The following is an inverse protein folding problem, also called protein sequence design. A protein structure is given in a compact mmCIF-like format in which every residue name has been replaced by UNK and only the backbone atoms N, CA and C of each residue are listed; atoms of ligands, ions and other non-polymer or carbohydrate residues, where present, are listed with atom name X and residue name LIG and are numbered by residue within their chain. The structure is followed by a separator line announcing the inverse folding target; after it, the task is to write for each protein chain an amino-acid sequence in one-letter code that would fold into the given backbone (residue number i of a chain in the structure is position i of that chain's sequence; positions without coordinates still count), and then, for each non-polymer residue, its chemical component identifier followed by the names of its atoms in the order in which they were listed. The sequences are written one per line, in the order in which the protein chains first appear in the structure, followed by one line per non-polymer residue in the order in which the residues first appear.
data_IF_738100672586
#
_entry.id   IF_738100672586
#
_cell.length_a   1.000
_cell.length_b   1.000
_cell.length_c   1.000
_cell.angle_alpha   90.00
_cell.angle_beta   90.00
_cell.angle_gamma   90.00
#
_symmetry.space_group_name_H-M   'P 1'
#
loop_
_entity.id
_entity.type
_entity.pdbx_description
1 polymer ?
#
# COMPACT_ATOMS: atom_id res chain seq x y z
N UNK A 1 -4.05 -59.27 5.60
CA UNK A 1 -3.39 -58.28 4.89
C UNK A 1 -4.08 -56.90 4.12
N UNK A 2 -5.49 -57.43 3.51
CA UNK A 2 -6.40 -56.79 2.87
C UNK A 2 -6.92 -55.96 3.86
N UNK A 3 -7.42 -56.11 5.10
CA UNK A 3 -8.06 -55.52 5.94
C UNK A 3 -7.33 -54.36 6.43
N UNK A 4 -6.21 -54.67 6.60
CA UNK A 4 -5.39 -53.03 7.21
C UNK A 4 -5.77 -52.04 5.71
N UNK A 5 -5.50 -51.64 4.41
CA UNK A 5 -5.62 -51.44 3.39
C UNK A 5 -6.93 -50.51 3.24
N UNK A 6 -7.82 -51.13 2.99
CA UNK A 6 -9.70 -50.90 3.70
C UNK A 6 -9.19 -49.70 4.59
N UNK A 7 -9.31 -49.95 5.75
CA UNK A 7 -9.34 -48.95 7.32
C UNK A 7 -8.33 -47.56 6.32
N UNK A 8 -7.48 -47.85 5.69
CA UNK A 8 -6.14 -46.33 5.41
C UNK A 8 -6.65 -45.72 4.46
N UNK A 9 -7.58 -46.17 3.43
CA UNK A 9 -8.06 -45.54 2.40
C UNK A 9 -9.69 -44.83 2.80
N UNK A 10 -9.64 -45.43 3.60
CA UNK A 10 -11.30 -45.02 4.23
C UNK A 10 -11.15 -43.57 5.16
N UNK A 11 -9.82 -44.00 5.85
CA UNK A 11 -9.27 -42.91 6.33
C UNK A 11 -8.87 -41.21 5.59
N UNK A 12 -7.58 -41.77 4.43
CA UNK A 12 -7.91 -40.36 3.77
C UNK A 12 -8.78 -40.26 2.68
N UNK A 13 -9.57 -41.27 2.32
CA UNK A 13 -11.23 -39.96 1.74
C UNK A 13 -11.50 -39.37 2.88
N UNK A 14 -11.89 -39.69 4.19
CA UNK A 14 -12.34 -39.16 5.26
C UNK A 14 -11.21 -37.76 5.70
N UNK A 15 -10.38 -37.92 5.28
CA UNK A 15 -9.18 -36.75 5.54
C UNK A 15 -9.55 -35.69 4.18
N UNK A 16 -9.47 -36.26 2.95
CA UNK A 16 -9.72 -35.86 1.99
C UNK A 16 -11.14 -34.86 1.88
N UNK A 17 -12.18 -35.29 2.35
CA UNK A 17 -14.11 -34.30 2.55
C UNK A 17 -13.74 -33.62 3.64
N UNK A 18 -12.88 -33.63 4.81
CA UNK A 18 -12.52 -32.95 5.37
C UNK A 18 -11.87 -31.35 5.30
N UNK A 19 -10.69 -31.41 4.22
CA UNK A 19 -9.78 -31.02 3.69
C UNK A 19 -10.57 -30.12 2.64
N UNK A 20 -11.38 -30.62 1.83
CA UNK A 20 -12.75 -30.34 0.78
C UNK A 20 -13.37 -28.84 1.65
N UNK A 21 -14.26 -29.17 2.61
CA UNK A 21 -14.56 -28.15 3.27
C UNK A 21 -14.56 -27.27 4.30
N UNK A 22 -12.77 -27.53 4.74
CA UNK A 22 -11.85 -26.59 4.81
C UNK A 22 -11.79 -25.81 4.04
N UNK A 23 -11.26 -26.15 2.70
CA UNK A 23 -10.58 -25.24 1.86
C UNK A 23 -11.83 -24.51 1.32
N UNK A 24 -13.38 -25.22 1.18
CA UNK A 24 -15.02 -24.49 0.87
C UNK A 24 -14.84 -23.35 1.88
N UNK A 25 -14.56 -23.09 3.15
CA UNK A 25 -14.99 -22.39 4.07
C UNK A 25 -14.24 -21.10 3.54
N UNK A 26 -13.09 -21.62 3.62
CA UNK A 26 -11.99 -20.46 3.33
C UNK A 26 -12.03 -19.40 2.18
N UNK A 27 -12.61 -20.24 1.00
CA UNK A 27 -12.49 -19.78 -0.31
C UNK A 27 -14.32 -18.36 0.04
N UNK A 28 -15.44 -19.48 0.39
CA UNK A 28 -16.61 -18.41 0.61
C UNK A 28 -16.14 -17.29 1.78
N UNK A 29 -14.95 -17.36 2.66
CA UNK A 29 -14.99 -16.35 3.77
C UNK A 29 -14.14 -15.58 2.95
N UNK A 30 -13.22 -15.69 1.71
CA UNK A 30 -12.82 -14.77 0.48
C UNK A 30 -13.65 -13.82 0.00
N UNK A 31 -14.44 -14.71 -0.37
CA UNK A 31 -15.83 -14.17 -1.37
C UNK A 31 -16.12 -13.28 -0.58
N UNK A 32 -17.07 -13.62 0.65
CA UNK A 32 -17.57 -12.57 1.59
C UNK A 32 -17.19 -11.08 2.02
N UNK A 33 -15.53 -11.43 2.21
CA UNK A 33 -14.58 -10.39 2.48
C UNK A 33 -14.65 -9.50 1.27
N UNK A 34 -14.54 -10.05 0.22
CA UNK A 34 -14.55 -9.33 -0.78
C UNK A 34 -15.75 -8.60 -1.15
N UNK A 35 -16.95 -8.87 -0.87
CA UNK A 35 -18.43 -8.46 -1.18
C UNK A 35 -18.34 -7.42 -0.02
N UNK A 36 -18.31 -7.56 0.96
CA UNK A 36 -18.15 -6.88 2.09
C UNK A 36 -17.75 -5.71 2.14
N UNK A 37 -16.29 -5.33 1.40
CA UNK A 37 -14.86 -4.44 1.08
C UNK A 37 -16.12 -4.05 -0.18
N UNK A 38 -16.28 -4.14 -1.12
CA UNK A 38 -17.16 -3.70 -2.43
C UNK A 38 -18.58 -2.84 -2.22
N UNK A 39 -19.20 -3.52 -0.94
CA UNK A 39 -20.50 -2.71 -0.27
C UNK A 39 -19.86 -1.40 0.34
N UNK A 40 -18.60 -1.69 1.31
CA UNK A 40 -17.77 -0.49 1.72
C UNK A 40 -17.79 0.74 0.96
N UNK A 41 -17.18 0.40 -0.73
CA UNK A 41 -16.33 0.95 -1.63
C UNK A 41 -17.83 1.82 -2.25
N UNK A 42 -18.37 1.07 -2.41
CA UNK A 42 -20.51 1.50 -3.16
C UNK A 42 -20.73 2.18 -2.24
N UNK A 43 -20.70 2.38 -0.56
CA UNK A 43 -21.17 3.17 0.33
C UNK A 43 -20.31 4.43 0.10
N UNK A 44 -19.44 4.53 0.35
CA UNK A 44 -18.30 5.39 0.22
C UNK A 44 -18.61 6.42 -0.97
N UNK A 45 -18.54 6.03 -2.21
CA UNK A 45 -18.63 6.44 -3.14
C UNK A 45 -19.79 7.41 -3.70
N UNK A 46 -20.98 6.46 -3.00
CA UNK A 46 -22.30 7.65 -3.01
C UNK A 46 -22.48 8.44 -2.33
N UNK A 47 -21.73 7.86 -0.88
CA UNK A 47 -22.04 9.46 -0.09
C UNK A 47 -20.82 10.53 -0.12
N UNK A 48 -19.81 10.06 -1.38
CA UNK A 48 -18.61 11.22 -1.54
C UNK A 48 -19.78 11.84 -2.89
N UNK A 49 -20.66 11.34 -3.91
CA UNK A 49 -21.05 12.08 -5.04
C UNK A 49 -22.25 13.23 -4.36
N UNK A 50 -23.27 12.40 -3.39
CA UNK A 50 -24.11 12.74 -2.72
C UNK A 50 -23.36 14.33 -1.77
N UNK A 51 -22.49 14.61 -1.21
CA UNK A 51 -21.59 15.20 -0.53
C UNK A 51 -21.17 16.31 -1.89
N UNK A 52 -20.54 16.07 -2.64
CA UNK A 52 -19.98 16.84 -3.88
C UNK A 52 -21.35 17.59 -4.28
N UNK A 53 -22.73 16.99 -4.69
CA UNK A 53 -23.42 17.53 -5.45
C UNK A 53 -24.23 18.84 -4.55
N UNK A 54 -24.61 18.38 -3.62
CA UNK A 54 -24.63 19.59 -1.91
C UNK A 54 -23.44 20.78 -2.43
N UNK A 55 -22.29 20.42 -2.26
CA UNK A 55 -21.28 22.02 -2.31
C UNK A 55 -21.67 22.55 -3.72
N UNK A 56 -21.94 21.84 -4.62
CA UNK A 56 -22.51 22.20 -6.21
C UNK A 56 -23.24 23.26 -5.65
N UNK A 57 -24.65 22.70 -5.36
CA UNK A 57 -25.77 23.18 -5.06
C UNK A 57 -26.07 24.58 -4.27
N UNK A 58 -24.80 24.16 -3.26
CA UNK A 58 -24.22 25.79 -2.47
C UNK A 58 -23.68 26.41 -3.38
N UNK A 59 -22.81 26.25 -3.99
CA UNK A 59 -21.93 27.36 -4.49
C UNK A 59 -22.87 28.30 -5.55
N UNK A 60 -23.84 27.56 -5.72
CA UNK A 60 -24.89 28.40 -6.90
C UNK A 60 -25.30 29.71 -6.07
N UNK A 61 -25.53 29.47 -4.62
CA UNK A 61 -26.27 30.62 -4.13
C UNK A 61 -25.41 31.45 -3.98
N UNK A 62 -24.27 31.54 -3.59
CA UNK A 62 -22.99 32.46 -3.60
C UNK A 62 -22.13 33.25 -4.72
N UNK A 63 -22.48 34.30 -4.18
CA UNK A 63 -21.59 35.42 -5.41
C UNK A 63 -20.10 35.14 -5.46
N UNK A 64 -20.13 34.84 -6.65
CA UNK A 64 -18.28 34.64 -6.88
C UNK A 64 -17.60 35.58 -6.91
N UNK A 65 -16.50 34.73 -6.06
CA UNK A 65 -15.13 35.70 -5.63
C UNK A 65 -15.52 35.94 -4.08
N UNK A 66 -16.86 35.81 -3.24
CA UNK A 66 -17.01 36.05 -2.16
C UNK A 66 -16.44 34.88 -1.02
N UNK A 67 -16.13 34.89 -0.24
CA UNK A 67 -15.12 34.30 1.22
C UNK A 67 -16.38 33.27 0.67
N UNK A 68 -17.47 32.68 1.20
CA UNK A 68 -18.60 31.56 1.26
C UNK A 68 -18.29 30.38 -0.29
N UNK A 69 -18.33 31.47 -1.46
CA UNK A 69 -18.04 30.91 -2.72
C UNK A 69 -16.49 30.46 -2.72
N UNK A 70 -15.27 30.60 -2.30
CA UNK A 70 -14.19 30.31 -2.49
C UNK A 70 -14.25 29.14 -1.18
N UNK A 71 -14.57 29.17 -0.15
CA UNK A 71 -14.66 27.93 1.00
C UNK A 71 -15.28 26.88 0.01
N UNK A 72 -16.51 27.11 -0.49
CA UNK A 72 -17.38 26.12 -0.98
C UNK A 72 -16.30 25.10 -2.24
N UNK A 73 -15.94 26.48 -2.76
CA UNK A 73 -15.00 25.89 -4.03
C UNK A 73 -13.49 24.75 -3.72
N UNK A 74 -12.93 25.47 -2.24
CA UNK A 74 -11.90 24.73 -1.47
C UNK A 74 -12.61 23.66 -1.44
N UNK A 75 -13.63 23.11 -0.44
CA UNK A 75 -14.01 22.25 0.05
C UNK A 75 -15.02 20.97 -1.07
N UNK A 76 -14.59 21.44 -1.98
CA UNK A 76 -15.40 20.66 -3.28
C UNK A 76 -14.13 19.95 -3.86
N UNK A 77 -12.79 21.05 -4.19
CA UNK A 77 -12.16 20.34 -4.24
C UNK A 77 -10.95 18.96 -3.52
N UNK A 78 -10.79 19.63 -2.18
CA UNK A 78 -10.71 18.90 -1.39
C UNK A 78 -10.99 17.10 -1.55
N UNK A 79 -12.93 17.03 -1.55
CA UNK A 79 -13.66 16.46 -2.01
C UNK A 79 -13.58 15.34 -3.22
N UNK A 80 -12.98 16.20 -4.15
CA UNK A 80 -12.81 15.71 -5.18
C UNK A 80 -11.69 14.95 -5.28
N UNK A 81 -10.33 15.34 -4.34
CA UNK A 81 -9.24 14.53 -4.42
C UNK A 81 -9.51 13.48 -3.72
N UNK A 82 -9.71 13.34 -2.46
CA UNK A 82 -10.72 12.66 -1.36
C UNK A 82 -11.17 11.36 -2.16
N UNK A 83 -11.88 11.38 -3.06
CA UNK A 83 -12.85 10.21 -4.37
C UNK A 83 -12.20 9.47 -4.58
N UNK A 84 -11.24 10.42 -5.86
CA UNK A 84 -10.43 10.16 -6.44
C UNK A 84 -9.32 9.15 -5.83
N UNK A 85 -8.48 9.81 -5.26
CA UNK A 85 -7.05 9.33 -4.48
C UNK A 85 -7.33 7.91 -2.89
N UNK A 86 -8.59 7.96 -2.67
CA UNK A 86 -8.70 7.98 -1.50
C UNK A 86 -7.99 8.29 -0.26
N UNK A 87 -7.34 9.17 -0.39
CA UNK A 87 -6.49 10.01 0.63
C UNK A 87 -7.29 10.80 1.56
N UNK A 88 -7.49 10.81 2.61
CA UNK A 88 -8.58 11.68 3.92
C UNK A 88 -7.11 12.64 4.20
N UNK A 89 -7.50 13.91 3.27
CA UNK A 89 -6.21 15.10 4.05
C UNK A 89 -6.67 16.45 3.94
N UNK A 90 -6.32 17.70 4.59
CA UNK A 90 -6.78 19.09 4.42
C UNK A 90 -6.58 19.31 3.41
N UNK A 91 -7.75 20.58 2.99
CA UNK A 91 -7.56 20.74 1.50
C UNK A 91 -6.08 21.53 1.17
N UNK A 92 -5.14 22.05 1.92
CA UNK A 92 -3.81 22.60 1.17
C UNK A 92 -2.86 21.31 1.29
N UNK A 93 -2.66 20.11 1.75
CA UNK A 93 -2.23 19.63 1.71
C UNK A 93 -2.99 18.37 0.14
N UNK A 94 -4.14 18.40 0.33
CA UNK A 94 -4.77 18.00 -1.21
C UNK A 94 -3.63 18.91 -2.41
N UNK A 95 -4.02 19.96 -2.30
CA UNK A 95 -3.67 21.36 -3.62
C UNK A 95 -2.15 20.79 -3.56
N UNK A 96 -1.23 20.52 -2.66
CA UNK A 96 0.06 20.42 -2.58
C UNK A 96 0.82 19.01 -3.07
N UNK A 97 0.07 17.96 -3.14
CA UNK A 97 -0.08 16.83 -3.47
C UNK A 97 -0.96 16.59 -5.06
N UNK A 98 -1.68 17.54 -5.72
CA UNK A 98 -2.19 17.62 -7.08
C UNK A 98 -1.26 18.37 -7.82
N UNK A 99 -0.63 19.23 -6.98
CA UNK A 99 0.21 19.92 -7.54
C UNK A 99 1.92 19.18 -8.06
N UNK A 100 2.25 18.29 -7.22
CA UNK A 100 3.00 17.74 -7.55
C UNK A 100 2.93 16.30 -8.38
N UNK A 101 1.75 15.97 -8.71
CA UNK A 101 1.21 14.96 -9.52
C UNK A 101 1.05 15.83 -11.16
N UNK A 102 0.64 16.94 -11.11
CA UNK A 102 0.29 17.17 -12.20
C UNK A 102 2.20 17.70 -12.78
N UNK A 103 3.55 18.26 -11.57
CA UNK A 103 4.58 18.28 -12.60
C UNK A 103 4.99 17.30 -12.50
N UNK A 104 4.15 16.46 -12.76
CA UNK A 104 4.92 14.60 -13.04
C UNK A 104 6.31 14.15 -11.95
N UNK A 105 5.95 14.87 -10.61
CA UNK A 105 7.20 14.49 -9.96
C UNK A 105 6.62 13.22 -8.70
N UNK A 106 5.11 13.04 -8.39
CA UNK A 106 4.32 11.94 -8.23
C UNK A 106 3.67 10.91 -9.32
N UNK A 107 3.65 9.66 -8.89
CA UNK A 107 2.24 8.98 -9.33
C UNK A 107 1.09 8.73 -8.24
N UNK A 108 0.06 8.62 -8.86
CA UNK A 108 -1.16 8.36 -7.97
C UNK A 108 -0.77 7.29 -7.11
N UNK A 109 -0.11 6.23 -7.29
CA UNK A 109 0.54 5.23 -6.19
C UNK A 109 1.36 5.52 -5.07
N UNK A 110 2.14 6.26 -5.81
CA UNK A 110 3.33 7.22 -4.56
C UNK A 110 2.65 8.57 -3.45
N UNK A 111 1.56 9.07 -3.93
CA UNK A 111 0.63 10.23 -3.58
C UNK A 111 0.07 9.16 -2.02
N UNK A 112 -0.14 8.01 -2.00
CA UNK A 112 -0.88 7.37 -0.52
C UNK A 112 0.40 6.96 0.08
N UNK A 113 1.39 6.80 -0.11
CA UNK A 113 2.77 6.68 0.66
C UNK A 113 3.26 7.96 1.35
N UNK A 114 3.22 9.18 0.55
CA UNK A 114 3.89 10.29 0.97
C UNK A 114 3.11 11.24 1.30
N UNK A 115 1.76 10.87 1.02
CA UNK A 115 0.48 11.93 1.94
C UNK A 115 0.75 11.12 3.70
N UNK A 116 1.45 10.22 3.77
CA UNK A 116 1.93 9.81 5.45
C UNK A 116 2.61 10.45 6.26
N UNK A 117 3.58 11.27 4.88
CA UNK A 117 4.90 11.77 5.24
C UNK A 117 5.39 13.37 5.31
N UNK A 118 4.47 13.74 4.53
CA UNK A 118 3.93 14.96 4.33
C UNK A 118 3.15 16.00 5.58
N UNK A 119 3.96 16.89 5.54
CA UNK A 119 2.85 18.24 6.18
C UNK A 119 3.15 19.19 5.87
N UNK A 120 1.83 20.33 5.76
CA UNK A 120 1.86 20.88 4.80
C UNK A 120 1.97 22.35 5.57
N UNK A 121 2.72 23.45 6.01
CA UNK A 121 3.22 24.88 6.62
C UNK A 121 1.93 25.24 6.76
N UNK A 122 1.30 25.83 8.04
CA UNK A 122 -0.06 26.44 7.71
C UNK A 122 -0.13 27.38 7.26
N UNK A 123 0.43 28.02 6.64
CA UNK A 123 0.55 28.91 5.57
C UNK A 123 0.33 28.59 4.13
N UNK A 124 0.49 27.42 3.91
CA UNK A 124 -0.12 26.88 3.15
C UNK A 124 0.91 26.35 1.38
N UNK A 125 1.91 27.31 2.10
CA UNK A 125 3.03 27.60 0.67
C UNK A 125 3.93 26.83 0.67
N UNK A 126 4.57 25.80 2.00
CA UNK A 126 5.48 25.14 2.41
C UNK A 126 5.13 23.77 2.69
N UNK A 127 5.57 22.89 1.90
CA UNK A 127 5.46 21.37 1.76
C UNK A 127 6.63 20.78 2.71
N UNK A 128 6.39 20.49 3.75
CA UNK A 128 7.38 20.02 5.11
C UNK A 128 7.21 18.65 5.04
N UNK A 129 8.70 17.84 4.86
CA UNK A 129 8.62 16.65 4.63
C UNK A 129 9.06 16.01 6.53
N UNK A 130 7.68 15.46 6.77
CA UNK A 130 8.74 15.02 8.24
C UNK A 130 8.46 13.46 8.21
N UNK A 131 9.34 12.91 7.99
CA UNK A 131 9.47 11.51 7.83
C UNK A 131 9.71 10.96 9.78
N UNK A 132 9.41 10.66 10.49
CA UNK A 132 9.21 10.30 11.57
C UNK A 132 10.44 9.17 12.08
N UNK A 133 11.05 9.26 12.86
CA UNK A 133 12.82 8.63 13.59
C UNK A 133 12.44 6.89 13.26
N UNK A 134 11.05 6.36 14.26
CA UNK A 134 10.69 5.15 13.93
C UNK A 134 10.76 4.57 12.24
N UNK A 135 10.13 5.34 11.45
CA UNK A 135 10.10 4.55 10.28
C UNK A 135 11.45 4.69 9.39
N UNK A 136 12.27 6.19 9.64
CA UNK A 136 13.91 5.55 9.47
C UNK A 136 14.31 4.64 9.91
N UNK A 137 14.54 4.29 11.45
CA UNK A 137 14.85 3.23 11.87
C UNK A 137 14.64 1.80 11.49
N UNK A 138 12.94 1.80 11.07
CA UNK A 138 12.31 0.49 10.55
C UNK A 138 12.92 -0.04 9.06
N UNK A 139 12.78 1.36 8.31
CA UNK A 139 13.58 1.20 6.63
C UNK A 139 15.33 0.73 6.93
N UNK A 140 15.64 1.20 7.76
CA UNK A 140 17.49 0.64 7.61
C UNK A 140 17.60 -0.52 8.41
N UNK A 141 16.71 -1.08 9.46
CA UNK A 141 16.84 -2.08 10.02
C UNK A 141 16.25 -3.07 9.58
N UNK A 142 14.81 -2.89 8.85
CA UNK A 142 14.47 -3.98 7.44
C UNK A 142 15.28 -4.39 6.56
N UNK A 143 16.23 -3.35 5.68
CA UNK A 143 17.36 -3.43 4.80
C UNK A 143 18.39 -4.60 5.28
N UNK A 144 19.14 -3.94 6.56
CA UNK A 144 20.07 -4.84 6.69
C UNK A 144 19.33 -6.15 7.55
N UNK A 145 18.12 -6.29 7.70
CA UNK A 145 17.58 -7.84 8.47
C UNK A 145 17.09 -8.43 6.56
N UNK A 146 16.84 -7.93 5.60
CA UNK A 146 17.07 -8.48 4.39
C UNK A 146 18.09 -8.84 3.10
N UNK A 147 19.39 -8.41 4.05
CA UNK A 147 20.74 -8.16 3.50
C UNK A 147 21.21 -9.45 3.99
N UNK A 148 20.89 -9.56 5.49
CA UNK A 148 21.26 -10.55 6.08
C UNK A 148 20.75 -12.61 5.74
N UNK A 149 18.96 -12.21 5.56
CA UNK A 149 18.36 -13.17 4.69
C UNK A 149 18.92 -13.48 3.65
N UNK A 150 18.76 -12.50 2.79
CA UNK A 150 19.42 -12.82 0.79
C UNK A 150 20.89 -13.19 1.42
N UNK A 151 21.89 -13.05 2.12
CA UNK A 151 23.34 -13.91 2.19
C UNK A 151 23.17 -15.55 2.88
N UNK A 152 22.57 -15.66 4.26
CA UNK A 152 22.36 -16.73 4.54
C UNK A 152 21.43 -17.75 3.72
N UNK A 153 20.70 -17.26 2.93
CA UNK A 153 19.94 -18.24 1.36
C UNK A 153 20.91 -18.34 0.62
N UNK A 154 21.98 -17.56 0.75
CA UNK A 154 23.07 -17.45 -0.19
C UNK A 154 24.41 -18.89 -0.15
N UNK A 155 23.97 -19.00 0.69
CA UNK A 155 24.99 -19.99 2.11
C UNK A 155 24.47 -21.44 2.21
N UNK A 156 23.59 -21.07 2.08
CA UNK A 156 22.32 -22.57 2.75
C UNK A 156 22.11 -23.22 1.21
N UNK A 157 22.39 -22.60 -0.07
CA UNK A 157 22.34 -22.92 -1.50
C UNK A 157 23.67 -23.35 -1.45
N UNK A 158 24.54 -23.03 -1.43
CA UNK A 158 26.00 -22.99 -1.70
C UNK A 158 26.49 -24.67 -1.09
N UNK A 159 26.00 -24.25 -0.06
CA UNK A 159 25.93 -25.31 0.97
C UNK A 159 25.52 -27.00 0.62
N UNK A 160 24.01 -26.70 -0.25
CA UNK A 160 23.67 -27.73 -0.35
C UNK A 160 24.16 -28.11 -1.90
N UNK A 161 24.44 -26.89 -3.06
CA UNK A 161 24.98 -27.76 -3.95
C UNK A 161 26.39 -28.33 -3.52
N UNK A 162 27.12 -28.20 -2.65
CA UNK A 162 28.34 -29.20 -2.77
C UNK A 162 28.42 -30.26 -1.97
N UNK A 163 26.72 -30.70 -1.62
CA UNK A 163 26.32 -32.20 -1.29
C UNK A 163 26.18 -32.56 -2.84
N UNK A 164 26.47 -32.64 -3.85
CA UNK A 164 26.24 -33.40 -4.69
C UNK A 164 24.99 -33.92 -4.89
N UNK A 165 23.75 -34.01 -4.48
CA UNK A 165 22.70 -34.61 -4.84
C UNK A 165 21.65 -33.97 -5.53
N UNK A 166 21.13 -34.00 -6.62
CA UNK A 166 20.56 -33.39 -7.62
C UNK A 166 18.78 -32.67 -6.36
N UNK A 167 18.15 -33.22 -5.82
CA UNK A 167 17.41 -33.39 -4.71
C UNK A 167 17.67 -31.90 -4.06
N UNK A 168 19.10 -31.95 -3.58
CA UNK A 168 20.02 -31.16 -2.56
C UNK A 168 19.99 -29.87 -3.14
N UNK A 169 20.54 -29.75 -4.52
CA UNK A 169 20.37 -28.65 -5.34
C UNK A 169 19.02 -27.99 -5.48
N UNK A 170 18.47 -28.90 -6.01
CA UNK A 170 16.86 -28.04 -6.66
C UNK A 170 16.35 -27.15 -4.86
N UNK A 171 16.75 -28.07 -3.41
CA UNK A 171 15.75 -27.66 -2.37
C UNK A 171 16.88 -26.33 -1.97
N UNK A 172 17.93 -25.82 -2.47
CA UNK A 172 18.40 -24.61 -2.55
C UNK A 172 18.53 -23.84 -3.13
N UNK A 173 18.31 -24.28 -4.23
CA UNK A 173 17.60 -23.32 -5.46
C UNK A 173 15.85 -22.71 -4.84
N UNK A 174 15.46 -23.17 -4.39
CA UNK A 174 13.83 -22.91 -4.02
C UNK A 174 13.88 -21.95 -2.88
N UNK A 175 15.28 -22.41 -1.99
CA UNK A 175 15.52 -21.55 -0.55
C UNK A 175 16.01 -20.40 -0.60
N UNK A 176 17.02 -20.46 -1.98
CA UNK A 176 17.00 -19.03 -2.58
C UNK A 176 15.95 -17.99 -3.09
N UNK A 177 15.20 -19.34 -3.92
CA UNK A 177 13.95 -18.02 -4.51
C UNK A 177 13.39 -17.44 -3.45
N UNK A 178 12.66 -18.45 -2.94
CA UNK A 178 11.60 -17.59 -1.46
C UNK A 178 12.19 -16.76 -0.67
N UNK A 179 13.55 -16.86 -0.68
CA UNK A 179 14.51 -15.88 0.20
C UNK A 179 14.46 -14.67 0.05
N UNK A 180 14.71 -14.87 -1.03
CA UNK A 180 14.97 -13.43 -2.37
C UNK A 180 13.42 -12.89 -2.28
N UNK A 181 12.50 -13.55 -2.04
CA UNK A 181 11.23 -12.56 -2.09
C UNK A 181 10.60 -12.17 -0.82
N UNK A 182 11.16 -13.09 0.00
CA UNK A 182 11.05 -12.45 1.42
C UNK A 182 11.88 -11.09 1.91
N UNK A 183 13.09 -11.29 1.47
CA UNK A 183 13.68 -10.25 1.58
C UNK A 183 13.93 -9.00 0.88
N UNK A 184 12.80 -9.04 -0.36
CA UNK A 184 12.40 -7.98 -1.44
C UNK A 184 10.99 -7.61 -0.57
N UNK A 185 10.17 -8.45 -0.05
CA UNK A 185 9.10 -7.71 0.88
C UNK A 185 9.60 -7.00 2.30
N UNK A 186 10.44 -7.08 2.55
CA UNK A 186 11.11 -6.30 3.89
C UNK A 186 11.85 -4.88 3.35
N UNK A 187 12.59 -4.90 2.44
CA UNK A 187 13.43 -4.27 1.77
C UNK A 187 12.00 -2.62 1.20
N UNK A 188 10.81 -2.80 1.16
CA UNK A 188 9.94 -2.09 1.07
C UNK A 188 9.91 -0.76 1.54
N UNK A 189 10.06 -0.98 2.64
CA UNK A 189 9.68 0.54 3.51
C UNK A 189 11.09 1.52 3.24
N UNK A 190 12.21 0.75 2.73
CA UNK A 190 13.77 1.72 2.39
C UNK A 190 13.17 1.95 0.87
N UNK A 191 12.86 0.85 0.27
CA UNK A 191 12.09 1.85 -1.15
C UNK A 191 11.21 2.96 -1.14
N UNK A 192 10.42 2.74 0.11
CA UNK A 192 9.61 4.40 0.02
C UNK A 192 10.37 4.91 0.88
N UNK A 193 11.43 5.28 1.91
CA UNK A 193 11.87 6.31 2.32
C UNK A 193 12.97 6.45 1.41
N UNK A 194 13.22 5.85 0.43
CA UNK A 194 14.47 6.54 -0.65
C UNK A 194 13.23 7.54 -1.92
N UNK A 195 11.98 7.11 -2.25
CA UNK A 195 11.32 7.95 -2.83
C UNK A 195 10.87 9.16 -1.91
N UNK A 196 10.53 9.42 -0.71
CA UNK A 196 10.47 10.52 0.07
C UNK A 196 11.65 11.36 0.54
N UNK A 197 12.87 10.70 0.55
CA UNK A 197 13.95 11.54 0.76
C UNK A 197 14.12 12.17 -1.04
N UNK A 198 13.66 11.40 -2.11
CA UNK A 198 13.92 12.21 -3.62
C UNK A 198 13.12 13.41 -3.83
N UNK A 199 11.69 13.00 -3.24
CA UNK A 199 10.69 14.56 -3.37
C UNK A 199 11.25 15.57 -2.50
N UNK A 200 11.69 15.06 -1.23
CA UNK A 200 12.35 16.25 -0.26
C UNK A 200 13.16 17.26 -1.28
N UNK A 201 14.24 16.30 -1.68
CA UNK A 201 15.21 16.95 -2.33
C UNK A 201 14.73 17.75 -3.75
N UNK A 202 13.83 17.45 -4.55
CA UNK A 202 12.63 17.55 -5.73
C UNK A 202 12.32 19.00 -4.85
N UNK A 203 11.70 18.61 -3.66
CA UNK A 203 10.97 20.25 -3.23
C UNK A 203 12.38 21.24 -2.97
N UNK A 204 13.32 20.77 -2.28
CA UNK A 204 14.32 21.77 -1.46
C UNK A 204 14.84 22.39 -2.79
N UNK A 205 14.90 22.00 -3.96
CA UNK A 205 15.27 22.33 -5.13
C UNK A 205 14.60 23.49 -6.18
N UNK A 206 13.02 22.90 -6.29
CA UNK A 206 12.02 24.01 -6.40
C UNK A 206 11.19 23.70 -5.30
N UNK A 207 10.78 24.22 -4.41
CA UNK A 207 9.71 24.39 -3.64
C UNK A 207 8.44 24.48 -4.66
N UNK A 208 7.67 23.56 -4.18
CA UNK A 208 6.57 23.73 -4.70
C UNK A 208 5.49 25.10 -3.89
N UNK A 209 5.60 26.35 -4.73
CA UNK A 209 4.98 27.23 -4.22
C UNK A 209 3.27 27.05 -5.10
N UNK A 210 2.61 26.62 -3.91
CA UNK A 210 1.14 26.40 -4.55
C UNK A 210 0.70 28.02 -4.44
N UNK A 211 0.83 28.42 -5.41
CA UNK A 211 -0.13 28.99 -5.54
C UNK A 211 -1.82 29.15 -5.49
#
# INVERSE_FOLDING_TARGET
MEEKMATTVQEILARSGALGYIVGILVAFQFALKLLKSSFDFHNEHLAQRKFKRLKEMSAYTVEGSLPHEFLKTAAGAEIFKTTTKIDTSPNKAKALMAAHAAGNLTLADMKVVAKSIDVSPSGRVVVVNIPIDKKVSAYAGAILAGMLFIYCNIVMAYLGVTGKPQAQMAGLFIMFCGTLVARGMSTELRHLKKIKKLQSQLDANPLVVT
#
